data_IF_462822620509
#
_entry.id   IF_462822620509
#
_cell.length_a   1.000
_cell.length_b   1.000
_cell.length_c   1.000
_cell.angle_alpha   90.00
_cell.angle_beta   90.00
_cell.angle_gamma   90.00
#
_symmetry.space_group_name_H-M   'P 1'
#
loop_
_entity.id
_entity.type
_entity.pdbx_description
1 polymer ?
#
# COMPACT_ATOMS: atom_id res chain seq x y z
N UNK A 1 -32.22 7.74 -2.42
CA UNK A 1 -31.29 7.34 -3.13
C UNK A 1 -30.36 8.01 -3.64
N UNK A 2 -31.22 9.17 -4.54
CA UNK A 2 -29.87 9.94 -5.50
C UNK A 2 -28.83 10.64 -4.36
N UNK A 3 -29.51 10.98 -2.98
CA UNK A 3 -28.59 11.50 -2.17
C UNK A 3 -27.33 10.45 -1.56
N UNK A 4 -28.10 9.66 -1.16
CA UNK A 4 -27.07 8.02 -0.78
C UNK A 4 -26.16 7.64 -1.98
N UNK A 5 -26.19 7.76 -2.94
CA UNK A 5 -25.41 7.73 -4.41
C UNK A 5 -24.49 8.93 -4.46
N UNK A 6 -24.88 9.84 -4.05
CA UNK A 6 -23.75 11.17 -4.41
C UNK A 6 -23.14 10.78 -3.03
N UNK A 7 -23.37 10.39 -1.70
CA UNK A 7 -22.38 10.32 -0.45
C UNK A 7 -21.42 9.36 -1.31
N UNK A 8 -21.75 8.08 -1.66
CA UNK A 8 -20.79 6.61 -2.35
C UNK A 8 -19.92 7.51 -2.91
N UNK A 9 -20.38 8.21 -3.94
CA UNK A 9 -18.88 8.98 -5.11
C UNK A 9 -18.65 9.60 -4.61
N UNK A 10 -18.87 10.36 -3.42
CA UNK A 10 -18.05 11.71 -2.88
C UNK A 10 -16.90 10.91 -1.90
N UNK A 11 -17.15 9.75 -0.94
CA UNK A 11 -16.15 9.04 -0.14
C UNK A 11 -15.54 7.93 -1.25
N UNK A 12 -15.43 7.30 -2.43
CA UNK A 12 -14.85 6.91 -3.24
C UNK A 12 -14.04 7.85 -3.73
N UNK A 13 -14.04 8.78 -4.07
CA UNK A 13 -13.34 10.25 -4.74
C UNK A 13 -12.06 10.59 -3.38
N UNK A 14 -12.74 11.07 -2.91
CA UNK A 14 -12.47 11.87 -1.50
C UNK A 14 -11.03 10.90 -1.00
N UNK A 15 -11.47 9.62 -0.97
CA UNK A 15 -10.40 8.44 -0.29
C UNK A 15 -9.33 8.29 -1.57
N UNK A 16 -10.05 7.81 -2.48
CA UNK A 16 -8.92 7.45 -3.47
C UNK A 16 -7.64 8.55 -4.07
N UNK A 17 -8.27 10.13 -4.05
CA UNK A 17 -7.58 10.97 -4.32
C UNK A 17 -6.25 11.27 -3.08
N UNK A 18 -7.28 11.22 -2.03
CA UNK A 18 -6.33 11.58 -0.46
C UNK A 18 -5.13 10.44 -0.76
N UNK A 19 -5.73 9.46 -0.35
CA UNK A 19 -4.72 8.03 -0.73
C UNK A 19 -3.68 7.92 -1.25
N UNK A 20 -3.69 8.79 -2.81
CA UNK A 20 -2.92 8.79 -4.01
C UNK A 20 -1.70 9.74 -3.52
N UNK A 21 -2.81 10.73 -3.12
CA UNK A 21 -0.97 11.88 -2.86
C UNK A 21 -0.60 11.79 -1.58
N UNK A 22 -0.85 10.85 -0.69
CA UNK A 22 -0.30 10.50 0.71
C UNK A 22 0.94 9.74 0.19
N UNK A 23 0.44 8.38 -0.46
CA UNK A 23 1.48 7.20 -0.56
C UNK A 23 2.31 7.88 -1.68
N UNK A 24 1.79 8.72 -3.04
CA UNK A 24 3.17 9.74 -3.92
C UNK A 24 4.11 10.68 -3.12
N UNK A 25 3.42 11.10 -1.78
CA UNK A 25 4.64 11.99 -1.10
C UNK A 25 5.63 10.69 -0.25
N UNK A 26 4.70 9.82 0.45
CA UNK A 26 5.55 8.72 1.16
C UNK A 26 6.59 7.91 0.14
N UNK A 27 6.39 7.60 -0.81
CA UNK A 27 7.06 6.93 -1.86
C UNK A 27 8.30 7.85 -2.05
N UNK A 28 8.16 8.91 -2.31
CA UNK A 28 9.32 9.58 -2.26
C UNK A 28 10.03 10.33 -1.75
N UNK A 29 9.64 9.97 -0.17
CA UNK A 29 10.69 10.67 1.03
C UNK A 29 11.13 9.25 1.59
N UNK A 30 9.95 8.36 1.50
CA UNK A 30 10.44 7.02 2.54
C UNK A 30 11.07 5.74 1.41
N UNK A 31 10.16 5.78 0.24
CA UNK A 31 9.87 4.37 -0.61
C UNK A 31 8.71 3.55 0.33
N UNK A 32 7.92 3.53 -0.37
CA UNK A 32 6.47 2.32 -0.20
C UNK A 32 6.91 0.78 -0.25
N UNK A 33 7.44 0.17 -0.81
CA UNK A 33 7.40 -0.79 -2.20
C UNK A 33 9.01 -1.48 -2.00
N UNK A 34 9.44 -2.62 -1.10
CA UNK A 34 10.91 -2.97 -1.47
C UNK A 34 11.33 -3.49 -2.91
N UNK A 35 12.58 -3.59 -2.91
CA UNK A 35 12.55 -4.18 -4.63
C UNK A 35 12.35 -5.45 -4.92
N UNK A 36 11.80 -5.81 -6.14
CA UNK A 36 10.88 -6.88 -7.00
C UNK A 36 12.38 -8.58 -6.32
N UNK A 37 13.03 -7.76 -6.35
CA UNK A 37 14.10 -8.95 -5.64
C UNK A 37 14.15 -9.51 -4.35
N UNK A 38 13.58 -8.46 -3.83
CA UNK A 38 13.22 -8.56 -1.95
C UNK A 38 11.61 -9.22 -1.77
N UNK A 39 10.98 -8.92 -2.37
CA UNK A 39 9.33 -9.50 -2.65
C UNK A 39 9.15 -10.87 -3.10
N UNK A 40 10.43 -11.27 -4.21
CA UNK A 40 10.16 -12.36 -4.70
C UNK A 40 11.02 -13.50 -3.68
N UNK A 41 12.20 -13.41 -2.79
CA UNK A 41 12.67 -13.68 -1.62
C UNK A 41 12.10 -14.21 -0.77
N UNK A 42 11.32 -13.05 -0.19
CA UNK A 42 10.50 -12.89 0.88
C UNK A 42 11.09 -12.09 1.97
N UNK A 43 9.87 -10.90 2.39
CA UNK A 43 10.23 -10.13 3.66
C UNK A 43 10.58 -10.61 4.82
N UNK A 44 10.26 -11.98 5.30
CA UNK A 44 10.70 -12.64 6.46
C UNK A 44 12.28 -12.87 6.41
N UNK A 45 12.84 -13.25 5.07
CA UNK A 45 14.18 -13.61 4.95
C UNK A 45 14.87 -12.14 4.89
N UNK A 46 14.52 -11.32 3.72
CA UNK A 46 14.72 -10.25 3.11
C UNK A 46 14.84 -9.14 4.76
N UNK A 47 13.62 -8.64 5.28
CA UNK A 47 13.40 -7.89 6.27
C UNK A 47 13.75 -8.39 7.47
N UNK A 48 13.59 -9.60 8.10
CA UNK A 48 13.31 -10.04 9.48
C UNK A 48 14.21 -11.10 8.93
N UNK A 49 15.40 -11.41 8.43
CA UNK A 49 15.88 -12.64 9.13
C UNK A 49 15.31 -13.96 9.03
N UNK A 50 14.11 -14.54 9.08
CA UNK A 50 13.62 -15.10 9.44
C UNK A 50 13.25 -16.48 8.47
N UNK A 51 13.10 -17.52 8.63
CA UNK A 51 12.46 -18.33 7.33
C UNK A 51 11.56 -18.81 7.55
N UNK A 52 10.10 -19.13 7.64
CA UNK A 52 9.06 -19.52 8.33
C UNK A 52 8.94 -20.68 8.27
N UNK A 53 9.78 -21.88 7.98
CA UNK A 53 9.65 -23.10 8.06
C UNK A 53 11.32 -23.23 8.01
N UNK A 54 11.84 -24.34 9.30
CA UNK A 54 12.73 -24.74 8.74
C UNK A 54 12.43 -26.75 8.76
N UNK A 55 12.83 -27.40 6.97
CA UNK A 55 12.75 -28.37 7.77
C UNK A 55 13.72 -29.38 7.55
#
# INVERSE_FOLDING_TARGET
MWIQTYGVIITIIWSAVVAFIAYKIADMFVGLRVPEEEEREGLDITAHGETAYHH
#
